data_IF_176426661547
#
_entry.id   IF_176426661547
#
_cell.length_a   1.000
_cell.length_b   1.000
_cell.length_c   1.000
_cell.angle_alpha   90.00
_cell.angle_beta   90.00
_cell.angle_gamma   90.00
#
_symmetry.space_group_name_H-M   'P 1'
#
loop_
_entity.id
_entity.type
_entity.pdbx_description
1 polymer ?
#
# COMPACT_ATOMS: atom_id res chain seq x y z
N UNK A 1 -13.10 -49.91 36.46
CA UNK A 1 -12.14 -50.74 35.84
C UNK A 1 -12.71 -51.12 34.68
N UNK A 2 -12.52 -51.27 33.48
CA UNK A 2 -12.85 -52.16 32.41
C UNK A 2 -12.77 -51.60 31.25
N UNK A 3 -11.90 -50.74 30.02
CA UNK A 3 -11.16 -51.84 29.29
C UNK A 3 -11.95 -51.26 27.72
N UNK A 4 -11.42 -51.44 26.97
CA UNK A 4 -11.66 -51.24 25.53
C UNK A 4 -11.53 -51.75 24.14
N UNK A 5 -12.57 -51.85 23.79
CA UNK A 5 -12.40 -52.22 22.19
C UNK A 5 -13.87 -53.40 21.85
N UNK A 6 -13.88 -53.58 20.44
CA UNK A 6 -12.67 -52.69 19.24
C UNK A 6 -13.05 -51.98 18.18
N UNK A 7 -12.46 -52.08 16.96
CA UNK A 7 -12.91 -50.98 16.12
C UNK A 7 -13.55 -51.67 15.03
N UNK A 8 -14.35 -50.74 14.27
CA UNK A 8 -14.16 -50.54 12.84
C UNK A 8 -15.29 -49.38 12.47
N UNK A 9 -14.64 -48.25 11.35
CA UNK A 9 -15.72 -47.77 10.05
C UNK A 9 -16.79 -47.17 10.62
N UNK A 10 -16.81 -45.99 11.27
CA UNK A 10 -16.97 -44.40 10.32
C UNK A 10 -16.64 -43.49 10.58
N UNK A 11 -15.16 -43.03 10.75
CA UNK A 11 -14.61 -41.75 10.29
C UNK A 11 -15.55 -40.60 9.82
N UNK A 12 -16.51 -40.58 10.13
CA UNK A 12 -17.42 -39.00 9.48
C UNK A 12 -16.03 -37.62 9.58
N UNK A 13 -15.45 -37.57 8.29
CA UNK A 13 -14.66 -36.34 8.10
C UNK A 13 -15.70 -35.19 8.02
N UNK A 14 -16.03 -34.80 9.40
CA UNK A 14 -16.05 -33.75 9.60
C UNK A 14 -15.37 -32.90 9.37
N UNK A 15 -14.75 -32.37 8.14
CA UNK A 15 -14.35 -31.37 7.78
C UNK A 15 -14.90 -29.96 8.84
N UNK A 16 -13.68 -30.22 9.45
CA UNK A 16 -13.48 -28.80 10.62
C UNK A 16 -13.04 -27.77 9.48
N UNK A 17 -14.05 -27.03 8.49
CA UNK A 17 -13.29 -25.97 8.11
C UNK A 17 -12.51 -25.58 8.99
N UNK A 18 -11.65 -25.37 9.16
CA UNK A 18 -11.08 -24.25 9.93
C UNK A 18 -11.44 -23.08 9.20
N UNK A 19 -12.17 -22.20 9.19
CA UNK A 19 -12.62 -21.04 8.46
C UNK A 19 -11.67 -20.07 8.93
N UNK A 20 -10.35 -20.35 7.59
CA UNK A 20 -9.08 -18.71 8.14
C UNK A 20 -9.74 -17.86 7.55
N UNK A 21 -10.63 -17.29 8.56
CA UNK A 21 -10.98 -15.88 8.59
C UNK A 21 -10.05 -14.91 7.76
N UNK A 22 -10.09 -14.53 6.45
CA UNK A 22 -9.79 -13.49 6.35
C UNK A 22 -10.16 -12.23 6.85
N UNK A 23 -8.84 -11.49 7.25
CA UNK A 23 -9.48 -9.99 7.82
C UNK A 23 -9.27 -9.33 7.77
N UNK A 24 -10.63 -8.40 6.81
CA UNK A 24 -9.88 -7.72 5.87
C UNK A 24 -10.31 -5.84 7.01
N UNK A 25 -9.89 -5.14 6.32
CA UNK A 25 -9.98 -3.50 6.45
C UNK A 25 -11.20 -3.35 7.43
N UNK A 26 -11.52 -2.77 8.47
CA UNK A 26 -12.52 -2.82 9.17
C UNK A 26 -12.95 -4.00 10.48
N UNK A 27 -12.55 -5.46 9.92
CA UNK A 27 -12.76 -6.25 10.94
C UNK A 27 -11.89 -5.74 12.69
N UNK A 28 -12.85 -6.35 13.68
CA UNK A 28 -12.41 -6.43 15.06
C UNK A 28 -11.41 -7.07 15.13
N UNK A 29 -10.16 -6.56 15.78
CA UNK A 29 -8.50 -7.29 16.13
C UNK A 29 -8.18 -7.37 17.39
N UNK A 30 -7.29 -8.03 17.95
CA UNK A 30 -6.53 -7.84 19.19
C UNK A 30 -5.03 -7.44 18.29
N UNK A 31 -4.88 -5.96 18.74
CA UNK A 31 -3.40 -5.35 18.56
C UNK A 31 -2.23 -6.40 19.00
N UNK A 32 -2.11 -6.37 20.30
CA UNK A 32 -1.26 -7.39 21.21
C UNK A 32 -1.87 -7.89 22.62
N UNK A 33 -0.76 -9.00 23.42
CA UNK A 33 -1.36 -9.34 24.84
C UNK A 33 -2.03 -8.30 25.63
N UNK A 34 -1.30 -6.74 25.77
CA UNK A 34 -1.73 -6.06 26.16
C UNK A 34 -3.37 -4.84 25.90
N UNK A 35 -3.55 -5.28 24.92
CA UNK A 35 -4.49 -4.07 24.15
C UNK A 35 -5.63 -5.19 23.32
N UNK A 36 -6.53 -5.28 23.94
CA UNK A 36 -7.45 -6.80 23.08
C UNK A 36 -8.23 -5.66 22.04
N UNK A 37 -8.75 -4.54 22.37
CA UNK A 37 -9.46 -3.64 21.41
C UNK A 37 -8.82 -3.52 20.26
N UNK A 38 -8.78 -3.64 18.97
CA UNK A 38 -8.51 -2.83 17.93
C UNK A 38 -9.26 -3.25 16.83
N UNK A 39 -9.12 -2.47 15.31
CA UNK A 39 -9.30 -2.60 13.98
C UNK A 39 -8.43 -2.53 13.21
N UNK A 40 -8.57 -3.22 12.16
CA UNK A 40 -7.59 -3.94 11.22
C UNK A 40 -7.84 -2.74 10.39
N UNK A 41 -6.83 -2.07 9.99
CA UNK A 41 -6.92 -0.65 8.96
C UNK A 41 -5.46 -0.87 8.10
N UNK A 42 -4.97 -0.49 7.67
CA UNK A 42 -3.96 0.24 6.46
C UNK A 42 -3.51 0.73 7.31
N UNK A 43 -1.60 -0.34 7.15
CA UNK A 43 -0.46 0.56 7.68
C UNK A 43 -0.55 2.25 7.72
N UNK A 44 -0.66 2.72 6.74
CA UNK A 44 -0.47 3.96 6.65
C UNK A 44 -1.70 5.24 7.55
N UNK A 45 -2.75 4.34 7.56
CA UNK A 45 -4.31 4.47 8.21
C UNK A 45 -4.09 4.71 10.33
N UNK A 46 -2.87 3.99 10.56
CA UNK A 46 -2.63 3.29 11.86
C UNK A 46 -1.67 4.58 12.64
N UNK A 47 -2.03 5.39 13.03
CA UNK A 47 -0.97 6.68 13.04
C UNK A 47 -0.12 6.08 14.27
N UNK A 48 -0.34 5.26 15.34
CA UNK A 48 0.77 3.76 16.53
C UNK A 48 1.95 3.49 15.76
N UNK A 49 1.56 2.53 14.33
CA UNK A 49 1.69 1.78 13.38
C UNK A 49 2.61 2.46 13.11
N UNK A 50 2.57 4.17 12.43
CA UNK A 50 3.36 4.94 11.80
C UNK A 50 4.06 5.63 12.65
N UNK A 51 3.81 5.78 13.51
CA UNK A 51 4.82 6.46 14.72
C UNK A 51 5.76 5.36 15.20
N UNK A 52 5.47 4.05 15.31
CA UNK A 52 6.44 2.91 15.85
C UNK A 52 7.26 2.30 14.63
N UNK A 53 7.12 2.67 13.48
CA UNK A 53 7.89 2.38 12.41
C UNK A 53 9.16 3.47 11.99
N UNK A 54 8.57 4.60 12.03
CA UNK A 54 8.99 6.09 12.37
C UNK A 54 10.30 5.89 13.29
N UNK A 55 10.17 5.56 14.62
CA UNK A 55 11.39 5.44 15.50
C UNK A 55 11.75 4.28 15.49
N UNK A 56 11.34 2.96 15.68
CA UNK A 56 11.60 1.52 15.73
C UNK A 56 12.18 0.72 14.52
N UNK A 57 11.82 1.41 13.08
CA UNK A 57 11.71 1.11 11.87
C UNK A 57 10.87 -0.15 11.44
N UNK A 58 10.01 -0.42 12.61
CA UNK A 58 8.55 -1.60 13.15
C UNK A 58 7.97 -1.66 13.68
N UNK A 59 6.86 -2.04 13.04
CA UNK A 59 5.59 -2.01 13.80
C UNK A 59 5.21 -3.20 14.47
N UNK A 60 4.96 -3.03 16.16
CA UNK A 60 4.84 -4.07 16.96
C UNK A 60 3.11 -4.59 16.69
N UNK A 61 2.11 -4.25 15.88
CA UNK A 61 0.97 -4.80 15.93
C UNK A 61 1.31 -6.22 15.45
N UNK A 62 -0.18 -6.52 15.46
CA UNK A 62 -0.83 -7.82 14.73
C UNK A 62 -0.80 -7.22 13.42
N UNK A 63 -0.33 -8.31 12.58
CA UNK A 63 -0.82 -8.09 11.22
C UNK A 63 -2.16 -8.89 10.73
N UNK A 64 -3.43 -8.04 9.87
CA UNK A 64 -4.30 -8.46 9.83
C UNK A 64 -4.52 -9.17 8.18
N UNK A 65 -3.37 -8.68 7.51
CA UNK A 65 -3.38 -9.31 6.16
C UNK A 65 -2.89 -8.59 5.01
N UNK A 66 -2.91 -8.16 3.81
CA UNK A 66 -2.40 -7.69 2.98
C UNK A 66 -3.81 -6.75 1.59
N UNK A 67 -3.38 -5.40 1.44
CA UNK A 67 -4.06 -5.60 0.24
C UNK A 67 -3.14 -4.99 -0.77
N UNK A 68 -2.99 -5.70 -1.54
CA UNK A 68 -1.72 -5.82 -3.04
C UNK A 68 -0.64 -5.34 -2.17
N UNK A 69 0.12 -4.19 -2.54
CA UNK A 69 0.98 -4.15 -1.77
C UNK A 69 1.30 -3.27 -0.31
N UNK A 70 0.22 -2.97 0.23
CA UNK A 70 -0.32 -2.65 1.33
C UNK A 70 -0.42 -3.71 2.84
N UNK A 71 0.41 -3.55 3.46
CA UNK A 71 0.26 -3.71 4.70
C UNK A 71 -1.30 -3.51 5.79
N UNK A 72 -2.17 -4.68 6.08
CA UNK A 72 -2.99 -4.60 6.91
C UNK A 72 -2.86 -4.53 8.55
N UNK A 73 -2.57 -3.86 9.28
CA UNK A 73 -2.46 -3.72 11.07
C UNK A 73 -3.45 -3.65 11.51
N UNK A 74 -3.47 -4.40 13.18
CA UNK A 74 -4.34 -4.28 13.96
C UNK A 74 -4.36 -3.19 14.56
N UNK A 75 -4.77 -2.14 14.17
CA UNK A 75 -4.28 -0.93 14.98
C UNK A 75 -5.22 -0.16 16.34
N UNK A 76 -4.40 -0.39 17.47
CA UNK A 76 -5.06 -0.17 18.87
C UNK A 76 -6.18 1.03 18.69
N UNK A 77 -7.80 0.49 18.91
CA UNK A 77 -8.54 1.60 19.69
C UNK A 77 -8.10 1.75 20.68
N UNK A 78 -7.93 2.84 20.84
CA UNK A 78 -7.49 3.73 22.39
C UNK A 78 -8.42 4.25 22.50
N UNK A 79 -9.54 3.77 23.76
CA UNK A 79 -10.69 4.66 24.38
C UNK A 79 -9.94 5.47 25.26
N UNK A 80 -9.86 6.57 24.97
CA UNK A 80 -9.62 8.21 25.57
C UNK A 80 -10.84 8.01 26.72
N UNK A 81 -10.20 8.35 28.13
CA UNK A 81 -11.37 8.39 28.97
C UNK A 81 -12.35 9.26 28.47
N UNK A 82 -13.21 10.14 27.58
CA UNK A 82 -13.71 10.80 26.72
C UNK A 82 -14.46 10.19 25.67
N UNK A 83 -14.11 9.08 25.59
CA UNK A 83 -14.90 8.21 23.91
C UNK A 83 -15.17 9.30 23.00
N UNK A 84 -14.48 10.00 22.28
CA UNK A 84 -13.83 10.71 21.19
C UNK A 84 -13.04 9.77 20.85
N UNK A 85 -12.47 8.71 19.92
CA UNK A 85 -11.90 8.22 18.77
C UNK A 85 -11.12 9.09 18.32
N UNK A 86 -9.86 9.37 18.40
CA UNK A 86 -8.90 9.82 17.64
C UNK A 86 -9.00 10.00 16.61
N UNK A 87 -10.36 11.06 15.59
CA UNK A 87 -9.24 11.32 14.57
C UNK A 87 -8.51 12.13 14.24
N UNK A 88 -7.32 11.55 14.03
CA UNK A 88 -6.21 12.10 14.17
C UNK A 88 -6.52 12.90 12.92
N UNK A 89 -6.67 14.16 13.24
CA UNK A 89 -7.06 15.14 11.23
C UNK A 89 -5.47 14.30 10.86
N UNK A 90 -5.49 13.70 10.07
CA UNK A 90 -4.38 13.00 8.88
C UNK A 90 -4.08 14.53 7.62
N UNK A 91 -3.33 14.97 8.18
CA UNK A 91 -3.03 15.66 7.20
C UNK A 91 -2.04 14.89 5.89
N UNK A 92 -3.47 15.15 4.92
CA UNK A 92 -3.27 14.60 3.69
C UNK A 92 -2.09 15.29 3.36
N UNK A 93 -1.26 14.16 2.77
CA UNK A 93 0.29 14.47 2.14
C UNK A 93 -0.18 15.59 0.66
N UNK A 94 0.86 16.50 0.40
CA UNK A 94 0.92 17.37 -0.56
C UNK A 94 0.00 16.36 -1.63
N UNK A 95 0.91 15.23 -2.29
CA UNK A 95 0.71 14.25 -3.03
C UNK A 95 -0.77 13.42 -3.29
N UNK A 96 -1.20 13.25 -1.82
CA UNK A 96 -2.34 12.60 -1.67
C UNK A 96 -3.83 13.82 -2.33
N UNK A 97 -3.29 15.12 -1.92
CA UNK A 97 -4.10 15.98 -2.21
C UNK A 97 -4.38 16.50 -3.75
N UNK A 98 -3.08 16.11 -4.00
CA UNK A 98 -3.06 16.70 -5.76
C UNK A 98 -4.14 15.44 -6.49
N UNK A 99 -3.42 14.09 -5.85
CA UNK A 99 -4.07 12.86 -6.71
C UNK A 99 -5.58 12.89 -6.26
N UNK A 100 -6.12 13.29 -5.30
CA UNK A 100 -7.67 13.50 -4.79
C UNK A 100 -8.11 14.28 -6.07
N UNK A 101 -7.35 15.75 -6.34
CA UNK A 101 -8.54 16.23 -7.41
C UNK A 101 -8.20 16.09 -8.50
N UNK A 102 -6.77 15.18 -9.23
CA UNK A 102 -6.98 14.14 -10.36
C UNK A 102 -8.12 13.15 -10.41
N UNK A 103 -8.06 11.95 -9.62
CA UNK A 103 -9.35 11.42 -9.42
C UNK A 103 -10.50 12.03 -9.49
N UNK A 104 -10.95 12.97 -8.86
CA UNK A 104 -12.30 13.83 -8.49
C UNK A 104 -12.70 14.44 -10.15
N UNK A 105 -11.61 14.78 -11.07
CA UNK A 105 -12.14 15.07 -11.98
C UNK A 105 -11.59 13.95 -13.17
N UNK A 106 -10.99 12.61 -13.07
CA UNK A 106 -11.46 12.01 -13.82
C UNK A 106 -12.46 10.65 -13.88
N UNK A 107 -13.71 10.53 -14.19
CA UNK A 107 -14.62 9.43 -14.20
C UNK A 107 -14.53 8.49 -15.33
N UNK A 108 -14.58 6.95 -14.79
CA UNK A 108 -14.85 6.20 -14.13
C UNK A 108 -13.47 5.33 -13.99
N UNK A 109 -13.67 4.12 -13.66
CA UNK A 109 -12.38 3.47 -12.88
C UNK A 109 -11.79 3.11 -14.41
N UNK A 110 -10.29 2.88 -14.38
CA UNK A 110 -9.61 3.07 -15.27
C UNK A 110 -9.68 0.97 -15.94
N UNK A 111 -10.81 1.08 -16.63
CA UNK A 111 -9.80 -0.63 -17.46
C UNK A 111 -8.77 -0.30 -18.01
N UNK A 112 -7.64 -1.04 -17.83
CA UNK A 112 -6.35 -0.86 -18.45
C UNK A 112 -6.59 -1.15 -20.21
N UNK A 113 -7.19 -0.31 -20.75
CA UNK A 113 -7.16 -0.94 -22.20
C UNK A 113 -6.76 0.60 -22.68
N UNK A 114 -5.14 0.83 -22.99
CA UNK A 114 -5.51 1.91 -23.78
C UNK A 114 -5.53 1.97 -25.39
N UNK A 115 -6.83 1.66 -25.68
CA UNK A 115 -7.04 1.54 -27.22
C UNK A 115 -7.42 2.60 -27.66
N UNK A 116 -6.28 2.95 -29.08
CA UNK A 116 -6.64 4.20 -29.68
C UNK A 116 -6.36 5.76 -29.05
N UNK A 117 -5.32 5.14 -28.29
CA UNK A 117 -4.53 6.92 -27.85
C UNK A 117 -4.47 8.08 -29.10
N UNK A 118 -4.66 9.45 -28.99
CA UNK A 118 -4.25 10.17 -29.22
C UNK A 118 -2.80 11.21 -28.85
N UNK A 119 -2.30 11.76 -29.55
CA UNK A 119 -1.31 12.78 -29.23
C UNK A 119 -1.50 13.75 -27.95
N UNK A 120 -0.75 13.92 -27.25
CA UNK A 120 -1.57 14.69 -25.88
C UNK A 120 -0.67 15.92 -26.26
N UNK A 121 -1.74 17.15 -26.13
CA UNK A 121 -1.77 18.54 -26.02
C UNK A 121 -0.29 19.08 -25.53
N UNK A 122 0.31 20.04 -25.83
CA UNK A 122 1.78 20.54 -25.41
C UNK A 122 1.04 21.39 -23.91
N UNK A 123 1.71 20.46 -22.70
CA UNK A 123 1.74 20.82 -21.56
C UNK A 123 0.48 20.32 -20.92
N UNK A 124 -0.63 19.34 -21.64
CA UNK A 124 -1.20 18.15 -20.97
C UNK A 124 -0.91 17.72 -19.51
N UNK A 125 0.44 17.11 -19.80
CA UNK A 125 0.75 16.44 -18.48
C UNK A 125 2.30 17.46 -18.51
N UNK A 126 2.08 18.25 -17.33
CA UNK A 126 2.90 18.81 -17.54
C UNK A 126 4.09 18.27 -16.24
N UNK A 127 4.05 17.31 -15.91
CA UNK A 127 4.50 16.45 -14.74
C UNK A 127 5.56 15.29 -15.46
N UNK A 128 5.12 15.19 -16.79
CA UNK A 128 5.92 14.02 -17.94
C UNK A 128 7.31 14.00 -18.08
N UNK A 129 8.15 13.41 -17.87
CA UNK A 129 9.77 13.63 -18.28
C UNK A 129 10.29 12.74 -18.56
N UNK A 130 10.99 13.02 -19.57
CA UNK A 130 11.89 11.82 -21.06
C UNK A 130 13.33 11.68 -20.36
N UNK A 131 13.61 10.40 -20.32
CA UNK A 131 14.99 10.55 -19.52
C UNK A 131 15.84 9.67 -20.51
N UNK A 132 16.72 10.51 -21.14
CA UNK A 132 17.84 10.35 -21.71
C UNK A 132 18.95 9.73 -21.36
N UNK A 133 19.48 8.85 -21.95
CA UNK A 133 20.94 8.34 -22.27
C UNK A 133 22.10 8.24 -23.15
N UNK A 134 23.12 9.23 -22.56
CA UNK A 134 24.30 9.28 -23.47
C UNK A 134 24.83 7.66 -24.25
N UNK A 135 24.63 8.31 -25.49
CA UNK A 135 25.20 6.68 -26.24
C UNK A 135 26.69 6.71 -26.82
N UNK A 136 26.93 7.97 -26.83
CA UNK A 136 28.62 8.72 -27.61
C UNK A 136 27.87 9.22 -28.87
N UNK A 137 26.98 9.32 -29.10
CA UNK A 137 26.09 10.20 -30.47
C UNK A 137 24.92 11.11 -30.20
N UNK A 138 24.51 11.46 -28.74
CA UNK A 138 23.60 12.01 -28.65
C UNK A 138 23.22 11.46 -27.15
N UNK A 139 21.63 11.84 -26.72
CA UNK A 139 20.91 11.54 -25.75
C UNK A 139 19.70 10.55 -26.78
N UNK A 140 19.78 9.20 -25.91
CA UNK A 140 18.78 8.18 -26.65
C UNK A 140 17.56 8.22 -25.52
N UNK A 141 16.29 9.06 -25.06
CA UNK A 141 15.40 8.60 -24.86
C UNK A 141 14.13 7.43 -24.40
N UNK A 142 14.98 6.41 -23.54
CA UNK A 142 14.47 5.19 -23.60
C UNK A 142 13.41 5.06 -22.69
N UNK A 143 13.74 5.78 -21.58
CA UNK A 143 12.66 5.75 -20.26
C UNK A 143 11.42 7.37 -20.24
N UNK A 144 10.51 7.02 -19.05
CA UNK A 144 9.79 7.85 -18.86
C UNK A 144 9.81 8.54 -17.15
N UNK A 145 9.33 9.26 -16.74
CA UNK A 145 9.31 9.77 -15.40
C UNK A 145 8.72 10.62 -14.90
N UNK A 146 7.91 10.70 -13.76
CA UNK A 146 7.24 12.26 -13.24
C UNK A 146 7.90 13.10 -12.31
N UNK A 147 7.67 14.18 -12.39
CA UNK A 147 8.35 15.60 -11.70
C UNK A 147 7.79 15.49 -10.31
N UNK A 148 8.36 14.84 -9.43
CA UNK A 148 7.98 15.07 -8.18
C UNK A 148 8.26 16.24 -7.37
N UNK A 149 8.97 16.81 -7.71
CA UNK A 149 9.44 18.18 -6.91
C UNK A 149 10.33 19.19 -7.91
N UNK A 150 11.10 20.47 -7.57
CA UNK A 150 12.11 20.82 -8.60
C UNK A 150 12.83 20.20 -8.39
N UNK A 151 13.32 19.21 -7.74
CA UNK A 151 14.73 18.44 -7.76
C UNK A 151 14.75 16.91 -7.63
N UNK A 152 13.43 16.43 -8.15
CA UNK A 152 13.31 14.96 -7.89
C UNK A 152 12.24 14.52 -9.04
N UNK A 153 12.80 13.65 -9.85
CA UNK A 153 12.11 12.92 -11.07
C UNK A 153 11.98 11.47 -9.91
N UNK A 154 10.65 10.25 -10.25
CA UNK A 154 10.54 9.32 -10.12
C UNK A 154 10.70 8.87 -11.30
N UNK A 155 11.25 7.66 -11.51
CA UNK A 155 11.41 6.88 -12.86
C UNK A 155 11.49 5.12 -12.36
N UNK A 156 11.75 4.23 -13.14
CA UNK A 156 11.75 2.94 -12.41
C UNK A 156 13.14 2.97 -12.65
N UNK A 157 13.75 1.68 -11.20
CA UNK A 157 14.50 1.39 -11.23
C UNK A 157 15.94 1.11 -11.85
N UNK A 158 15.08 0.23 -13.12
CA UNK A 158 15.80 -0.38 -14.35
C UNK A 158 16.46 0.74 -15.03
N UNK A 159 15.89 1.76 -15.08
CA UNK A 159 15.93 3.33 -16.18
C UNK A 159 17.28 3.38 -15.36
N UNK A 160 17.39 3.29 -14.15
CA UNK A 160 18.98 3.78 -13.64
C UNK A 160 19.58 2.93 -13.09
N UNK A 161 19.78 1.74 -13.31
CA UNK A 161 20.27 0.71 -12.50
C UNK A 161 21.90 0.41 -13.18
N UNK A 162 22.45 1.49 -14.33
CA UNK A 162 23.68 1.10 -14.70
C UNK A 162 23.99 2.68 -14.39
N UNK A 163 24.69 3.06 -12.99
CA UNK A 163 24.81 4.15 -12.58
C UNK A 163 26.24 5.00 -13.04
N UNK A 164 26.97 4.58 -14.30
CA UNK A 164 28.18 4.39 -14.69
C UNK A 164 27.98 5.67 -15.89
N UNK A 165 26.20 6.16 -16.16
CA UNK A 165 25.60 6.33 -17.56
C UNK A 165 25.22 7.95 -17.08
N UNK A 166 26.06 9.00 -17.98
CA UNK A 166 25.46 10.27 -17.58
C UNK A 166 23.84 10.08 -18.18
N UNK A 167 22.64 10.71 -17.59
CA UNK A 167 21.73 11.29 -18.08
C UNK A 167 21.27 12.25 -17.86
N UNK A 168 20.35 12.68 -18.79
CA UNK A 168 19.61 13.73 -19.61
C UNK A 168 18.06 13.78 -18.86
N UNK A 169 17.62 15.31 -18.63
CA UNK A 169 16.21 15.30 -18.22
C UNK A 169 15.56 16.27 -19.08
N UNK A 170 14.64 15.74 -20.16
CA UNK A 170 13.56 16.89 -20.55
C UNK A 170 12.69 17.07 -20.29
#
# INVERSE_FOLDING_TARGET
MRQYGPKHLIWILIISGILIKAEDVGDECTPNNQISEGICTLVNDCPQAVMAIKNKRFQPFQRCGFRGFQEIVCCPTTVDKFGQTEKTRTIKRIAERECDKIISSTVPPLDLYILGGEAASMGEFPYMVAVGFDRGNGYEFDCGGSLLSNLYVLTAAHCVDTLDRYFYIS
#
